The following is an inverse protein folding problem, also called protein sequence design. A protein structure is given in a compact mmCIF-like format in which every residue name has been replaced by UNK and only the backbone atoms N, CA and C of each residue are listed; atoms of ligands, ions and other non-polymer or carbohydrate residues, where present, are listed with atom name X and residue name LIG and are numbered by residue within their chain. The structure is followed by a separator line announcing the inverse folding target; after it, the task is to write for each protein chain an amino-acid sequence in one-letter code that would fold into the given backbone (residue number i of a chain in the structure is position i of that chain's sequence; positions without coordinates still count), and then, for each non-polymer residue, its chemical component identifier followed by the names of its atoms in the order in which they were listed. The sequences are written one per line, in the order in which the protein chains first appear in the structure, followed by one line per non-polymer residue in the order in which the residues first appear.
data_IF_295171168809
#
_entry.id   IF_295171168809
#
_cell.length_a   1.000
_cell.length_b   1.000
_cell.length_c   1.000
_cell.angle_alpha   90.00
_cell.angle_beta   90.00
_cell.angle_gamma   90.00
#
_symmetry.space_group_name_H-M   'P 1'
#
loop_
_entity.id
_entity.type
_entity.pdbx_description
1 polymer ?
2 water ?
#
# COMPACT_ATOMS: atom_id res chain seq x y z
N UNK A 8 -2.91 28.73 -4.33
CA UNK A 8 -3.21 27.72 -3.31
C UNK A 8 -2.64 28.23 -1.96
N UNK A 9 -3.58 28.61 -1.11
CA UNK A 9 -3.15 29.10 0.25
C UNK A 9 -2.92 27.86 1.11
N UNK A 10 -3.74 26.87 0.83
CA UNK A 10 -3.69 25.62 1.61
C UNK A 10 -3.07 24.45 0.90
N UNK A 11 -2.56 23.53 1.72
CA UNK A 11 -1.92 22.31 1.21
C UNK A 11 -2.89 21.59 0.26
N UNK A 12 -2.38 21.26 -0.90
CA UNK A 12 -3.11 20.54 -1.97
C UNK A 12 -2.86 19.05 -1.78
N UNK A 13 -3.93 18.33 -1.50
CA UNK A 13 -3.82 16.89 -1.25
C UNK A 13 -4.37 16.10 -2.43
N UNK A 14 -3.73 14.96 -2.65
CA UNK A 14 -4.10 14.03 -3.71
C UNK A 14 -4.63 12.75 -3.06
N UNK A 15 -5.51 12.10 -3.75
CA UNK A 15 -6.04 10.81 -3.25
C UNK A 15 -5.19 9.72 -3.88
N UNK A 16 -4.70 8.82 -2.94
CA UNK A 16 -3.94 7.66 -3.47
C UNK A 16 -4.70 6.40 -3.09
N UNK A 17 -4.48 5.36 -3.84
CA UNK A 17 -5.21 4.11 -3.62
C UNK A 17 -4.12 2.99 -3.34
N UNK A 18 -4.65 2.04 -2.59
CA UNK A 18 -3.80 0.86 -2.29
C UNK A 18 -4.66 -0.37 -2.58
N UNK A 19 -4.08 -1.27 -3.35
CA UNK A 19 -4.73 -2.52 -3.66
C UNK A 19 -3.89 -3.58 -2.81
N UNK A 20 -4.64 -4.33 -2.07
CA UNK A 20 -3.95 -5.34 -1.19
C UNK A 20 -4.29 -6.72 -1.76
N UNK A 21 -3.20 -7.38 -2.13
CA UNK A 21 -3.33 -8.77 -2.64
C UNK A 21 -2.61 -9.63 -1.60
N UNK A 22 -3.25 -9.88 -0.47
CA UNK A 22 -2.65 -10.61 0.66
C UNK A 22 -3.23 -11.99 0.86
N UNK A 23 -2.57 -12.70 1.81
CA UNK A 23 -2.97 -14.07 2.11
C UNK A 23 -4.39 -14.06 2.69
N UNK A 24 -4.59 -13.19 3.69
CA UNK A 24 -5.91 -13.10 4.29
C UNK A 24 -6.54 -11.71 4.17
N UNK A 25 -5.70 -10.73 4.02
CA UNK A 25 -6.29 -9.35 3.82
C UNK A 25 -6.31 -9.11 2.27
N UNK A 26 -7.53 -8.67 1.88
CA UNK A 26 -7.70 -8.42 0.41
C UNK A 26 -8.58 -7.16 0.28
N UNK A 27 -8.31 -6.46 -0.84
CA UNK A 27 -9.23 -5.29 -1.07
C UNK A 27 -8.49 -4.07 -1.49
N UNK A 28 -9.18 -2.94 -1.21
CA UNK A 28 -8.63 -1.64 -1.53
C UNK A 28 -8.99 -0.57 -0.51
N UNK A 29 -8.11 0.32 -0.31
CA UNK A 29 -8.28 1.45 0.60
C UNK A 29 -7.67 2.68 -0.03
N UNK A 30 -7.87 3.79 0.61
CA UNK A 30 -7.28 5.05 0.08
C UNK A 30 -6.73 5.90 1.21
N UNK A 31 -6.00 6.92 0.85
CA UNK A 31 -5.48 7.92 1.76
C UNK A 31 -5.30 9.24 0.98
N UNK A 32 -5.30 10.31 1.70
CA UNK A 32 -5.02 11.62 1.00
C UNK A 32 -3.68 12.07 1.57
N UNK A 33 -2.77 12.49 0.74
CA UNK A 33 -1.45 12.97 1.10
C UNK A 33 -0.99 14.06 0.13
N UNK A 34 0.00 14.77 0.59
CA UNK A 34 0.59 15.85 -0.17
C UNK A 34 1.40 15.35 -1.34
N UNK A 35 1.97 14.15 -1.19
CA UNK A 35 2.80 13.60 -2.29
C UNK A 35 2.83 12.07 -2.20
N UNK A 36 3.40 11.48 -3.23
CA UNK A 36 3.46 10.03 -3.34
C UNK A 36 4.32 9.42 -2.23
N UNK A 37 5.36 10.11 -1.85
CA UNK A 37 6.30 9.59 -0.81
C UNK A 37 5.56 9.46 0.52
N UNK A 38 4.78 10.48 0.83
CA UNK A 38 3.99 10.45 2.09
C UNK A 38 3.00 9.31 2.08
N UNK A 39 2.35 9.12 0.93
CA UNK A 39 1.32 8.08 0.73
C UNK A 39 1.96 6.69 0.87
N UNK A 40 3.15 6.57 0.34
CA UNK A 40 3.88 5.29 0.39
C UNK A 40 4.16 4.93 1.86
N UNK A 41 4.63 5.88 2.60
CA UNK A 41 4.93 5.67 4.06
C UNK A 41 3.69 5.29 4.80
N UNK A 42 2.55 5.92 4.53
CA UNK A 42 1.29 5.60 5.22
C UNK A 42 0.80 4.22 4.91
N UNK A 43 0.93 3.82 3.67
CA UNK A 43 0.51 2.56 3.14
C UNK A 43 1.40 1.42 3.67
N UNK A 44 2.67 1.70 3.69
CA UNK A 44 3.62 0.63 4.21
C UNK A 44 3.32 0.41 5.66
N UNK A 45 3.08 1.45 6.39
CA UNK A 45 2.77 1.34 7.86
C UNK A 45 1.49 0.58 8.06
N UNK A 46 0.41 0.96 7.34
CA UNK A 46 -0.86 0.25 7.37
C UNK A 46 -0.67 -1.21 7.05
N UNK A 47 0.05 -1.56 6.00
CA UNK A 47 0.18 -2.96 5.60
C UNK A 47 0.85 -3.75 6.79
N UNK A 48 1.95 -3.24 7.19
CA UNK A 48 2.71 -3.94 8.33
C UNK A 48 1.81 -4.06 9.54
N UNK A 49 1.15 -3.01 9.96
CA UNK A 49 0.26 -3.06 11.13
C UNK A 49 -0.77 -4.16 11.04
N UNK A 50 -1.24 -4.46 9.85
CA UNK A 50 -2.23 -5.43 9.53
C UNK A 50 -1.63 -6.77 9.18
N UNK A 51 -0.35 -6.93 9.40
CA UNK A 51 0.37 -8.17 9.14
C UNK A 51 0.59 -8.55 7.71
N UNK A 52 0.62 -7.60 6.79
CA UNK A 52 0.87 -7.81 5.38
C UNK A 52 2.20 -7.14 5.06
N UNK A 53 3.12 -7.93 4.58
CA UNK A 53 4.47 -7.45 4.19
C UNK A 53 4.71 -8.22 2.89
N UNK A 54 5.26 -7.52 1.91
CA UNK A 54 5.48 -8.16 0.61
C UNK A 54 6.22 -7.22 -0.35
N UNK A 55 5.88 -7.48 -1.61
CA UNK A 55 6.50 -6.73 -2.73
C UNK A 55 5.43 -5.67 -3.24
N UNK A 56 6.05 -4.57 -3.61
CA UNK A 56 5.13 -3.43 -3.97
C UNK A 56 5.38 -2.90 -5.40
N UNK A 57 4.25 -2.27 -5.80
CA UNK A 57 4.35 -1.49 -7.11
C UNK A 57 3.63 -0.16 -6.80
N UNK A 58 4.00 0.81 -7.64
CA UNK A 58 3.30 2.10 -7.57
C UNK A 58 3.15 2.61 -9.04
N UNK A 59 1.92 3.10 -9.31
CA UNK A 59 1.79 3.73 -10.70
C UNK A 59 1.45 5.21 -10.45
N UNK A 60 2.35 6.05 -10.89
CA UNK A 60 2.16 7.49 -10.69
C UNK A 60 1.02 8.00 -11.62
N UNK A 61 0.80 7.26 -12.67
CA UNK A 61 -0.29 7.65 -13.62
C UNK A 61 -1.65 7.46 -12.98
N UNK A 62 -1.83 6.41 -12.21
CA UNK A 62 -3.09 6.06 -11.56
C UNK A 62 -3.12 6.33 -10.05
N UNK A 63 -2.04 6.79 -9.49
CA UNK A 63 -1.88 7.11 -8.07
C UNK A 63 -2.30 5.85 -7.26
N UNK A 64 -1.82 4.73 -7.78
CA UNK A 64 -2.15 3.46 -7.10
C UNK A 64 -0.86 2.65 -6.74
N UNK A 65 -0.92 2.23 -5.47
CA UNK A 65 0.10 1.27 -4.94
C UNK A 65 -0.60 -0.10 -4.85
N UNK A 66 0.25 -1.14 -5.05
CA UNK A 66 -0.27 -2.50 -4.89
C UNK A 66 0.80 -3.21 -3.94
N UNK A 67 0.20 -3.98 -3.06
CA UNK A 67 1.19 -4.83 -2.22
C UNK A 67 0.73 -6.25 -2.44
N UNK A 68 1.74 -7.13 -2.69
CA UNK A 68 1.42 -8.54 -2.91
C UNK A 68 2.15 -9.21 -1.68
N UNK A 69 1.32 -9.87 -0.90
CA UNK A 69 1.95 -10.46 0.33
C UNK A 69 2.77 -11.67 -0.08
N UNK A 70 3.88 -11.78 0.66
CA UNK A 70 4.79 -12.93 0.46
C UNK A 70 4.57 -13.88 1.64
N UNK A 71 4.21 -15.08 1.28
CA UNK A 71 3.93 -16.16 2.22
C UNK A 71 5.23 -16.69 2.85
N UNK A 72 5.13 -16.99 4.14
CA UNK A 72 6.30 -17.56 4.89
C UNK A 72 5.97 -19.02 5.14
N UNK A 73 6.60 -19.88 4.34
CA UNK A 73 6.34 -21.31 4.51
C UNK A 73 7.57 -21.99 5.14
N UNK A 74 7.33 -23.16 5.67
CA UNK A 74 8.41 -24.02 6.24
C UNK A 74 8.53 -25.21 5.28
N UNK A 75 9.69 -25.87 5.33
CA UNK A 75 9.95 -27.01 4.43
C UNK A 75 9.04 -28.18 4.68
N UNK A 76 8.90 -29.02 3.66
CA UNK A 76 8.03 -30.19 3.69
C UNK A 76 8.54 -31.44 3.07
N UNK A 77 9.71 -31.94 3.53
CA UNK A 77 10.22 -33.22 3.00
C UNK A 77 9.39 -34.34 3.62
#
# INVERSE_FOLDING_TARGET
MDPGDASELTPAVTTYKLVINGKTLKGETTTKAVDAETAEKAFKQYANDNGVDGVWTYDDATKTFTVTEMVTEVPVASKRKED
#
